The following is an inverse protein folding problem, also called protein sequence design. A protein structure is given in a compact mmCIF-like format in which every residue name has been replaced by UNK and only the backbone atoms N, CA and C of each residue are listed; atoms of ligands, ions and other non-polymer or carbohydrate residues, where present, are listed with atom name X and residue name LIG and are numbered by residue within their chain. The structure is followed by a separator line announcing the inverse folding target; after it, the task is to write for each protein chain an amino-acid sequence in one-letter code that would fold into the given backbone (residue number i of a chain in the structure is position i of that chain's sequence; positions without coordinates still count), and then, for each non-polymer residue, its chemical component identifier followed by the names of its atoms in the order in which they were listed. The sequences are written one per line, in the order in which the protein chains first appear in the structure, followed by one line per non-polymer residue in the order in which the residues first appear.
data_IF_912861658184
#
_entry.id   IF_912861658184
#
_cell.length_a   1.000
_cell.length_b   1.000
_cell.length_c   1.000
_cell.angle_alpha   90.00
_cell.angle_beta   90.00
_cell.angle_gamma   90.00
#
_symmetry.space_group_name_H-M   'P 1'
#
loop_
_entity.id
_entity.type
_entity.pdbx_description
1 polymer ?
#
# COMPACT_ATOMS: atom_id res chain seq x y z
N UNK A 1 -1.47 4.48 -0.74
CA UNK A 1 -1.80 3.08 -0.15
C UNK A 1 -2.18 3.47 1.63
N UNK A 2 -3.57 2.81 2.08
CA UNK A 2 -3.68 3.14 3.47
C UNK A 2 -3.04 1.57 4.19
N UNK A 3 -3.08 1.95 5.25
CA UNK A 3 -2.84 1.01 6.18
C UNK A 3 -3.19 0.96 7.30
N UNK A 4 -4.07 -0.30 8.31
CA UNK A 4 -4.37 -0.11 9.51
C UNK A 4 -3.74 -1.23 10.58
N UNK A 5 -3.33 -0.23 11.16
CA UNK A 5 -2.62 -0.67 12.62
C UNK A 5 -3.86 -1.09 13.89
N UNK A 6 -4.72 -0.94 13.91
CA UNK A 6 -5.93 -1.28 14.66
C UNK A 6 -5.31 -0.11 15.04
N UNK A 7 -6.08 0.19 16.94
CA UNK A 7 -6.27 1.13 17.64
C UNK A 7 -4.44 1.29 18.19
N UNK A 8 -3.72 2.57 18.10
CA UNK A 8 -2.75 3.23 18.12
C UNK A 8 -2.92 4.85 18.96
N UNK A 9 -1.87 4.41 20.16
CA UNK A 9 -1.62 5.73 20.73
C UNK A 9 -1.20 7.08 19.93
N UNK A 10 -2.17 8.21 19.93
CA UNK A 10 -2.32 9.57 19.64
C UNK A 10 -0.79 10.31 19.00
N UNK A 11 0.16 9.79 19.87
CA UNK A 11 1.61 10.05 19.85
C UNK A 11 2.58 8.65 19.82
N UNK A 12 3.35 8.95 19.19
CA UNK A 12 4.49 8.02 19.14
C UNK A 12 5.34 8.28 20.79
N UNK A 13 5.86 7.28 20.79
CA UNK A 13 6.69 7.43 22.09
C UNK A 13 8.51 8.10 21.59
N UNK A 14 8.32 9.30 22.60
CA UNK A 14 9.41 9.70 22.54
C UNK A 14 9.56 10.50 20.96
N UNK A 15 8.75 10.65 20.38
CA UNK A 15 8.34 11.16 18.91
C UNK A 15 9.76 10.45 17.89
N UNK A 16 10.29 9.02 18.30
CA UNK A 16 10.78 8.48 17.76
C UNK A 16 10.08 7.19 16.58
N UNK A 17 10.29 7.63 15.13
CA UNK A 17 10.37 6.69 13.73
C UNK A 17 10.16 5.07 14.23
N UNK A 18 10.97 4.65 14.88
CA UNK A 18 11.23 3.35 15.73
C UNK A 18 9.61 2.48 16.35
N UNK A 19 9.24 3.69 17.09
CA UNK A 19 7.84 3.12 17.76
C UNK A 19 6.15 3.62 16.70
N UNK A 20 6.46 3.92 15.46
CA UNK A 20 5.66 3.58 14.39
C UNK A 20 6.16 2.58 13.66
N UNK A 21 4.92 2.57 12.33
CA UNK A 21 4.95 2.07 10.98
C UNK A 21 6.14 3.08 10.18
N UNK A 22 6.90 2.95 9.44
CA UNK A 22 8.16 3.90 8.73
C UNK A 22 7.40 3.61 7.60
N UNK A 23 6.71 4.89 7.03
CA UNK A 23 5.93 4.85 5.86
C UNK A 23 7.25 4.67 4.81
N UNK A 24 8.24 5.00 4.83
CA UNK A 24 9.04 4.70 3.48
C UNK A 24 9.68 3.57 3.22
N UNK A 25 9.54 2.35 4.03
CA UNK A 25 9.34 1.05 3.51
C UNK A 25 8.04 0.95 2.97
N UNK A 26 6.94 1.11 3.50
CA UNK A 26 5.64 1.43 2.63
C UNK A 26 6.61 1.55 1.10
N UNK A 27 6.31 2.53 1.00
CA UNK A 27 6.99 3.59 -0.08
C UNK A 27 8.21 2.40 -0.85
N UNK A 28 9.03 2.02 -0.68
CA UNK A 28 9.81 1.32 -1.05
C UNK A 28 8.96 -0.12 -1.35
N UNK A 29 8.69 -1.19 -0.92
CA UNK A 29 7.48 -1.86 -1.19
C UNK A 29 6.69 -1.39 -2.31
N UNK A 30 5.99 -0.09 -2.54
CA UNK A 30 5.77 0.22 -3.40
C UNK A 30 6.53 0.49 -4.88
N UNK A 31 7.73 0.73 -4.83
CA UNK A 31 8.49 0.97 -6.13
C UNK A 31 9.11 -0.21 -5.89
N UNK A 32 9.64 -1.23 -5.36
CA UNK A 32 10.10 -2.22 -6.07
C UNK A 32 9.09 -3.24 -6.78
N UNK A 33 8.16 -3.19 -6.19
CA UNK A 33 7.11 -4.18 -6.89
C UNK A 33 6.68 -3.37 -7.69
N UNK A 34 6.47 -2.60 -8.29
CA UNK A 34 5.97 -1.94 -9.68
C UNK A 34 6.68 -1.65 -10.48
N UNK A 35 8.37 -1.42 -9.88
CA UNK A 35 9.53 -2.06 -10.76
C UNK A 35 10.36 -2.97 -11.02
N UNK A 36 9.80 -4.37 -10.33
CA UNK A 36 10.62 -5.78 -10.13
C UNK A 36 10.41 -6.24 -11.67
N UNK A 37 9.41 -6.52 -12.31
CA UNK A 37 9.05 -7.18 -13.60
C UNK A 37 7.77 -6.33 -14.50
N UNK A 38 7.40 -6.60 -15.30
CA UNK A 38 6.73 -6.13 -16.16
C UNK A 38 5.81 -7.38 -15.93
N UNK A 39 3.90 -6.56 -15.58
CA UNK A 39 2.65 -7.06 -15.54
C UNK A 39 1.89 -7.04 -16.15
N UNK A 40 0.99 -7.69 -16.77
CA UNK A 40 -0.05 -7.54 -17.65
C UNK A 40 -0.78 -6.97 -16.81
N UNK A 41 -1.42 -7.31 -15.90
CA UNK A 41 -2.71 -7.02 -15.06
C UNK A 41 -2.57 -6.18 -14.22
N UNK A 42 -3.56 -4.90 -13.98
CA UNK A 42 -3.30 -4.07 -12.31
C UNK A 42 -3.95 -4.49 -11.61
N UNK A 43 -4.77 -5.55 -11.59
CA UNK A 43 -5.05 -6.80 -10.92
C UNK A 43 -4.79 -7.58 -10.32
N UNK A 44 -3.44 -7.90 -10.93
CA UNK A 44 -2.21 -8.74 -10.56
C UNK A 44 -1.50 -8.07 -9.68
N UNK A 45 -0.62 -6.79 -9.92
CA UNK A 45 -0.27 -5.82 -9.69
C UNK A 45 -0.69 -5.36 -7.78
N UNK A 46 -2.30 -4.80 -8.22
CA UNK A 46 -2.72 -4.40 -7.00
C UNK A 46 -2.73 -5.32 -6.03
N UNK A 47 -2.99 -6.54 -6.06
CA UNK A 47 -2.73 -8.32 -5.27
C UNK A 47 -1.15 -8.52 -4.48
N UNK A 48 -0.41 -8.60 -5.44
CA UNK A 48 0.68 -8.65 -5.11
C UNK A 48 1.44 -7.11 -4.05
N UNK A 49 0.82 -5.93 -4.29
CA UNK A 49 1.04 -4.78 -3.45
C UNK A 49 0.34 -5.49 -2.14
N UNK A 50 -0.81 -5.31 -2.22
CA UNK A 50 -1.59 -5.75 -1.11
C UNK A 50 -1.16 -6.99 -0.45
N UNK A 51 -1.05 -8.05 -1.01
CA UNK A 51 -0.13 -9.16 -0.30
C UNK A 51 1.35 -9.14 0.62
N UNK A 52 2.14 -8.45 0.09
CA UNK A 52 3.46 -7.62 0.53
C UNK A 52 3.30 -6.64 1.63
N UNK A 53 2.28 -5.89 1.25
CA UNK A 53 1.69 -4.62 2.73
C UNK A 53 1.16 -5.50 3.64
N UNK A 54 0.22 -6.25 3.65
CA UNK A 54 -0.15 -7.24 4.49
C UNK A 54 0.99 -8.10 5.13
N UNK A 55 2.30 -8.24 4.67
CA UNK A 55 3.17 -8.83 5.46
C UNK A 55 4.55 -7.69 6.86
N UNK A 56 3.54 -6.06 6.66
CA UNK A 56 4.36 -5.19 6.96
C UNK A 56 3.92 -5.65 9.15
N UNK A 57 4.90 -5.40 9.65
CA UNK A 57 4.69 -6.05 11.37
C UNK A 57 3.56 -4.90 11.60
N UNK A 58 2.44 -5.42 12.64
CA UNK A 58 1.45 -4.95 13.32
C UNK A 58 0.76 -4.32 12.25
N UNK A 59 0.39 -4.35 10.65
CA UNK A 59 -0.41 -3.92 9.74
C UNK A 59 -1.30 -5.07 9.71
N UNK A 60 -3.09 -4.55 10.23
CA UNK A 60 -4.60 -5.74 10.56
C UNK A 60 -5.13 -5.70 8.71
N UNK A 61 -4.75 -4.61 7.80
CA UNK A 61 -5.54 -4.46 6.75
C UNK A 61 -5.07 -3.69 5.68
N UNK A 62 -5.27 -3.63 4.52
CA UNK A 62 -4.71 -2.49 3.60
C UNK A 62 -5.66 -2.35 2.44
N UNK A 63 -5.70 -0.69 1.92
CA UNK A 63 -6.64 -0.39 0.64
C UNK A 63 -5.05 0.12 0.34
N UNK A 64 -5.21 -0.20 -1.38
CA UNK A 64 -4.54 0.37 -2.32
C UNK A 64 -5.28 0.77 -3.48
N UNK A 65 -5.06 1.73 -3.89
CA UNK A 65 -5.73 1.88 -5.26
C UNK A 65 -4.49 2.34 -6.06
N UNK A 66 -4.74 1.83 -7.32
CA UNK A 66 -3.52 1.91 -8.73
C UNK A 66 -4.22 2.64 -9.78
N UNK A 67 -4.00 4.13 -9.53
CA UNK A 67 -4.74 4.74 -11.04
C UNK A 67 -3.88 4.29 -11.70
N UNK A 68 -4.25 4.46 -13.06
CA UNK A 68 -3.11 4.43 -14.43
C UNK A 68 -3.40 5.75 -15.09
N UNK A 69 -2.31 6.71 -14.79
CA UNK A 69 -2.67 7.51 -16.12
C UNK A 69 -2.59 8.19 -17.16
N UNK A 70 -3.11 9.54 -18.51
CA UNK A 70 -3.28 8.86 -19.21
C UNK A 70 -2.75 8.00 -20.60
N UNK A 71 -4.01 6.96 -20.38
CA UNK A 71 -4.48 6.00 -20.98
C UNK A 71 -5.62 6.02 -21.66
N UNK A 72 -6.53 7.07 -21.02
CA UNK A 72 -7.50 7.99 -22.17
C UNK A 72 -7.59 9.16 -21.76
N UNK A 73 -8.07 9.96 -23.26
CA UNK A 73 -7.83 11.55 -22.97
C UNK A 73 -9.36 11.83 -22.28
N UNK A 74 -10.28 11.13 -21.90
CA UNK A 74 -11.75 11.30 -21.57
C UNK A 74 -12.04 10.87 -20.06
N UNK A 75 -11.22 10.26 -19.88
CA UNK A 75 -11.19 9.25 -18.36
C UNK A 75 -10.09 8.67 -17.22
N UNK A 76 -9.86 9.42 -16.32
CA UNK A 76 -9.16 8.36 -15.43
C UNK A 76 -9.59 6.90 -14.85
N UNK A 77 -8.76 5.73 -15.47
CA UNK A 77 -8.77 4.40 -15.02
C UNK A 77 -7.93 4.07 -13.53
N UNK A 78 -8.83 3.49 -12.59
CA UNK A 78 -8.51 3.08 -11.05
C UNK A 78 -8.89 1.63 -11.00
N UNK A 79 -7.86 0.98 -10.45
CA UNK A 79 -8.59 -0.17 -9.52
C UNK A 79 -8.13 -0.05 -8.00
N UNK A 80 -9.53 -0.52 -6.91
CA UNK A 80 -9.17 -0.72 -5.88
C UNK A 80 -9.08 -2.12 -5.20
N UNK A 81 -8.20 -2.51 -4.12
CA UNK A 81 -7.94 -3.49 -3.82
C UNK A 81 -8.47 -3.57 -2.07
N UNK A 82 -8.83 -4.12 -1.47
CA UNK A 82 -9.22 -4.30 0.30
C UNK A 82 -8.84 -5.58 0.82
N UNK A 83 -8.07 -5.63 1.71
CA UNK A 83 -7.53 -7.26 2.31
C UNK A 83 -7.43 -6.95 4.02
N UNK A 84 -7.76 -8.00 4.32
CA UNK A 84 -7.66 -8.00 6.36
C UNK A 84 -8.12 -7.13 6.82
N UNK A 85 -8.69 -6.75 8.19
CA UNK A 85 -9.36 -5.98 8.96
C UNK A 85 -9.17 -4.47 8.74
N UNK A 86 -10.36 -4.23 8.62
CA UNK A 86 -10.84 -2.38 8.94
C UNK A 86 -11.91 -1.81 9.61
#
# INVERSE_FOLDING_TARGET
AELNLGQQPLHPHDDDITHVLDYRKVRQIIIDECTAEHVNLLETLIGKLCARLMQLPGVQGVRVKITKLEIFDDCEVAIRMEAGGW
#
